data_IF_005852467753
#
_entry.id   IF_005852467753
#
_cell.length_a   1.000
_cell.length_b   1.000
_cell.length_c   1.000
_cell.angle_alpha   90.00
_cell.angle_beta   90.00
_cell.angle_gamma   90.00
#
_symmetry.space_group_name_H-M   'P 1'
#
loop_
_entity.id
_entity.type
_entity.pdbx_description
1 polymer ?
#
# COMPACT_ATOMS: atom_id res chain seq x y z
N UNK A 1 -8.48 -11.28 -7.37
CA UNK A 1 -7.78 -10.12 -6.00
C UNK A 1 -6.83 -10.77 -4.94
N UNK A 2 -8.01 -12.21 -4.17
CA UNK A 2 -6.85 -13.32 -3.30
C UNK A 2 -5.53 -13.20 -3.79
N UNK A 3 -5.37 -13.49 -5.08
CA UNK A 3 -4.51 -14.31 -6.07
C UNK A 3 -2.78 -13.29 -5.97
N UNK A 4 -3.38 -11.93 -5.53
CA UNK A 4 -2.41 -11.10 -5.81
C UNK A 4 -1.64 -10.16 -4.43
N UNK A 5 -2.67 -10.76 -3.32
CA UNK A 5 -2.17 -10.53 -1.85
C UNK A 5 -1.31 -11.30 -1.40
N UNK A 6 -0.96 -12.47 -1.75
CA UNK A 6 -0.25 -13.44 -0.98
C UNK A 6 -0.41 -13.67 0.31
N UNK A 7 -1.23 -13.62 1.07
CA UNK A 7 -1.13 -13.29 2.41
C UNK A 7 -1.34 -14.87 2.88
N UNK A 8 -0.76 -16.16 2.40
CA UNK A 8 -0.50 -17.21 2.63
C UNK A 8 0.41 -17.79 2.69
N UNK A 9 1.25 -16.94 2.58
CA UNK A 9 2.75 -17.45 3.28
C UNK A 9 2.97 -16.23 4.60
N UNK A 10 3.55 -17.11 5.06
CA UNK A 10 3.83 -16.55 6.62
C UNK A 10 5.02 -15.34 6.06
N UNK A 11 6.13 -15.29 5.46
CA UNK A 11 7.49 -14.33 5.49
C UNK A 11 6.71 -13.39 4.70
N UNK A 12 5.33 -13.25 3.37
CA UNK A 12 4.87 -12.49 3.26
C UNK A 12 3.89 -11.48 4.32
N UNK A 13 3.11 -12.36 5.05
CA UNK A 13 2.46 -11.89 6.37
C UNK A 13 3.68 -11.26 7.36
N UNK A 14 4.72 -11.68 7.44
CA UNK A 14 5.86 -11.03 8.62
C UNK A 14 6.39 -9.47 8.00
N UNK A 15 5.99 -9.73 6.69
CA UNK A 15 6.46 -8.58 6.45
C UNK A 15 8.04 -8.52 5.94
N UNK A 16 8.47 -9.78 5.97
CA UNK A 16 9.98 -9.57 5.53
C UNK A 16 10.72 -10.08 4.23
N UNK A 17 9.90 -10.47 3.43
CA UNK A 17 9.73 -10.33 1.51
C UNK A 17 10.00 -8.43 1.36
N UNK A 18 8.96 -7.95 1.89
CA UNK A 18 8.98 -6.79 1.33
C UNK A 18 9.67 -5.61 1.61
N UNK A 19 10.62 -6.16 3.04
CA UNK A 19 11.93 -5.44 3.50
C UNK A 19 13.03 -5.63 2.68
N UNK A 20 12.88 -6.89 2.51
CA UNK A 20 14.27 -6.88 1.41
C UNK A 20 13.93 -6.86 -0.15
N UNK A 21 12.65 -6.50 -0.40
CA UNK A 21 12.36 -5.77 -2.18
C UNK A 21 12.44 -4.50 -2.21
N UNK A 22 11.96 -3.70 -0.81
CA UNK A 22 11.60 -1.96 -0.89
C UNK A 22 12.97 -1.36 -1.47
N UNK A 23 14.29 -2.07 -0.86
CA UNK A 23 14.95 -0.96 -1.08
C UNK A 23 15.58 -1.41 -2.96
N UNK A 24 15.26 -2.10 -3.00
CA UNK A 24 15.79 -2.90 -4.83
C UNK A 24 14.30 -2.30 -5.91
N UNK A 25 13.40 -1.55 -5.39
CA UNK A 25 12.01 -1.15 -6.29
C UNK A 25 12.31 0.20 -6.07
N UNK A 26 12.08 0.33 -7.66
CA UNK A 26 11.33 1.72 -8.04
C UNK A 26 10.45 2.46 -7.61
N UNK A 27 10.43 3.31 -6.37
CA UNK A 27 8.98 3.40 -5.81
C UNK A 27 9.05 5.17 -5.53
N UNK A 28 7.92 5.75 -6.26
CA UNK A 28 7.50 6.72 -6.00
C UNK A 28 6.05 7.09 -5.54
N UNK A 29 6.18 8.50 -4.32
CA UNK A 29 4.61 8.67 -3.71
C UNK A 29 4.32 10.27 -3.83
N UNK A 30 3.49 10.12 -5.29
CA UNK A 30 3.04 11.39 -5.81
C UNK A 30 3.94 11.73 -6.92
N UNK A 31 4.98 11.25 -7.44
CA UNK A 31 5.54 10.95 -8.88
C UNK A 31 6.98 11.79 -7.64
N UNK A 32 7.07 11.97 -6.46
CA UNK A 32 8.61 12.07 -5.61
C UNK A 32 8.56 10.74 -5.56
N UNK A 33 10.36 10.34 -6.09
CA UNK A 33 11.21 9.23 -5.35
C UNK A 33 11.00 8.98 -3.43
N UNK A 34 10.52 7.84 -3.16
CA UNK A 34 10.52 7.77 -1.67
C UNK A 34 12.15 7.39 -1.30
N UNK A 35 12.77 6.65 -1.85
CA UNK A 35 14.01 6.33 -1.57
C UNK A 35 13.94 5.66 -0.43
N UNK A 36 13.99 4.50 -0.43
CA UNK A 36 13.54 3.38 1.06
C UNK A 36 14.65 2.82 0.85
N UNK A 37 15.69 2.38 0.22
CA UNK A 37 16.94 1.67 0.14
C UNK A 37 17.77 2.75 1.53
N UNK A 38 17.44 4.10 1.39
CA UNK A 38 18.03 4.84 2.37
C UNK A 38 17.75 4.92 3.52
N UNK A 39 16.51 4.51 3.90
CA UNK A 39 15.55 4.72 4.69
C UNK A 39 15.87 2.91 5.74
N UNK A 40 15.88 2.11 5.13
CA UNK A 40 16.61 1.03 5.54
C UNK A 40 17.41 0.72 6.11
N UNK A 41 18.38 1.04 5.04
CA UNK A 41 19.58 1.47 5.32
C UNK A 41 19.96 2.32 6.82
N UNK A 42 19.46 3.19 6.77
CA UNK A 42 19.23 3.92 8.05
C UNK A 42 18.58 3.53 9.29
N UNK A 43 17.70 2.58 9.31
CA UNK A 43 17.61 1.66 10.51
C UNK A 43 18.18 0.76 10.85
N UNK A 44 19.09 0.05 9.71
CA UNK A 44 19.90 -0.86 10.13
C UNK A 44 21.48 -0.49 10.56
N UNK A 45 21.63 0.66 10.56
CA UNK A 45 22.75 1.26 11.14
C UNK A 45 22.54 1.40 12.55
N UNK A 46 21.28 1.69 13.07
CA UNK A 46 20.95 2.48 14.73
C UNK A 46 20.39 1.00 15.60
N UNK A 47 19.91 -0.27 14.63
CA UNK A 47 18.85 -0.74 15.52
C UNK A 47 19.85 -1.98 14.77
N UNK A 48 19.66 -3.49 15.74
CA UNK A 48 19.29 -4.84 15.45
C UNK A 48 18.17 -4.84 14.44
N UNK A 49 18.34 -6.02 13.49
CA UNK A 49 17.56 -6.34 12.25
C UNK A 49 16.52 -7.03 12.97
N UNK A 50 15.18 -6.44 12.99
CA UNK A 50 14.28 -6.97 12.71
C UNK A 50 13.83 -8.57 12.79
N UNK A 51 12.74 -9.66 13.28
CA UNK A 51 12.89 -10.35 13.56
C UNK A 51 11.43 -11.04 13.68
N UNK A 52 10.77 -11.90 12.74
CA UNK A 52 9.18 -12.11 12.68
C UNK A 52 8.39 -11.02 11.79
N UNK A 53 7.24 -10.96 13.22
CA UNK A 53 6.29 -9.64 12.75
C UNK A 53 7.01 -7.70 12.95
N UNK A 54 7.86 -7.97 13.71
CA UNK A 54 8.74 -6.99 13.81
C UNK A 54 9.06 -5.88 12.51
N UNK A 55 9.19 -7.12 11.22
CA UNK A 55 9.55 -6.32 9.90
C UNK A 55 8.55 -5.97 9.58
N UNK A 56 7.07 -6.37 9.41
CA UNK A 56 5.63 -5.21 9.52
C UNK A 56 5.86 -4.19 10.45
N UNK A 57 5.90 -4.30 11.47
CA UNK A 57 5.47 -3.20 12.53
C UNK A 57 7.02 -2.01 12.21
N UNK A 58 8.43 -2.25 11.49
CA UNK A 58 9.10 -1.44 11.28
C UNK A 58 8.93 -0.65 9.60
N UNK A 59 8.33 -1.96 8.82
CA UNK A 59 7.68 -0.85 7.62
C UNK A 59 6.92 -0.02 7.70
N UNK A 60 5.69 -0.75 8.63
CA UNK A 60 4.71 0.59 8.86
C UNK A 60 5.35 2.08 9.02
N UNK A 61 6.49 2.41 10.10
CA UNK A 61 7.08 3.25 10.74
C UNK A 61 7.67 3.76 9.79
N UNK A 62 8.33 3.68 8.63
CA UNK A 62 9.02 3.94 7.48
C UNK A 62 8.15 4.68 6.99
N UNK A 63 7.22 3.65 5.96
CA UNK A 63 5.90 3.90 5.09
C UNK A 63 5.31 5.15 5.57
N UNK A 64 4.83 5.36 6.41
CA UNK A 64 4.14 6.28 7.15
C UNK A 64 5.01 8.14 7.31
N UNK A 65 6.16 7.75 7.46
CA UNK A 65 7.27 8.52 7.82
C UNK A 65 7.85 9.18 6.49
N UNK A 66 7.69 8.27 5.43
CA UNK A 66 7.90 8.55 4.21
C UNK A 66 6.44 9.54 3.27
N UNK A 67 4.93 9.28 3.66
CA UNK A 67 4.33 9.72 3.78
C UNK A 67 4.01 10.93 4.25
N UNK A 68 4.10 11.33 5.59
CA UNK A 68 4.27 12.43 6.15
C UNK A 68 5.28 13.67 5.71
N UNK A 69 6.51 12.94 5.25
CA UNK A 69 7.35 13.80 4.89
C UNK A 69 7.18 14.51 3.49
N UNK A 70 6.86 13.26 1.97
CA UNK A 70 6.08 13.84 0.96
C UNK A 70 4.94 14.35 1.01
N UNK A 71 3.92 14.40 1.58
CA UNK A 71 2.55 14.49 1.29
C UNK A 71 2.16 15.24 2.81
N UNK A 72 3.06 15.41 3.91
CA UNK A 72 2.70 15.62 5.07
C UNK A 72 1.03 15.44 5.46
N UNK A 73 0.92 14.11 5.02
CA UNK A 73 -0.82 13.17 5.44
C UNK A 73 -0.36 12.27 6.47
N UNK A 74 -1.24 11.97 7.28
CA UNK A 74 -1.59 10.99 8.04
C UNK A 74 -1.96 9.96 7.75
N UNK A 75 -1.67 8.75 6.80
CA UNK A 75 -2.46 8.26 5.95
C UNK A 75 -2.73 6.77 6.97
N UNK A 76 -4.16 6.53 6.77
CA UNK A 76 -4.54 5.41 7.63
C UNK A 76 -3.97 3.80 7.85
N UNK A 77 -4.09 3.72 8.75
CA UNK A 77 -3.09 2.14 9.58
C UNK A 77 -3.61 1.18 8.29
N UNK A 78 -4.58 1.07 7.91
CA UNK A 78 -5.03 -0.37 7.24
C UNK A 78 -4.47 -0.04 5.90
N UNK A 79 -4.04 1.46 5.12
CA UNK A 79 -3.56 1.62 4.05
C UNK A 79 -2.12 1.46 4.16
N UNK A 80 -1.35 1.97 4.91
CA UNK A 80 -0.28 1.62 5.08
C UNK A 80 0.40 0.10 5.44
N UNK A 81 -0.51 -0.89 6.23
CA UNK A 81 -0.50 -2.42 5.47
C UNK A 81 -0.79 -2.81 4.62
N UNK A 82 -1.42 -2.17 4.10
CA UNK A 82 -1.87 -2.84 2.67
C UNK A 82 -0.24 -2.32 1.34
N UNK A 83 0.13 -1.61 1.71
CA UNK A 83 1.34 -0.80 1.05
C UNK A 83 2.67 -2.36 1.33
N UNK A 84 2.64 -2.25 3.06
CA UNK A 84 3.58 -3.31 3.28
C UNK A 84 2.92 -5.10 2.63
N UNK A 85 1.83 -4.91 2.22
CA UNK A 85 1.43 -6.59 1.96
C UNK A 85 1.32 -6.54 0.24
N UNK A 86 1.37 -5.30 -0.72
CA UNK A 86 0.88 -5.24 -2.22
C UNK A 86 2.60 -4.72 -2.17
N UNK A 87 3.66 -4.50 -1.76
CA UNK A 87 4.83 -3.77 -2.56
C UNK A 87 5.91 -4.70 -2.44
N UNK A 88 5.82 -5.77 -1.87
CA UNK A 88 7.17 -7.26 -1.99
C UNK A 88 6.83 -7.73 -3.69
N UNK A 89 7.60 -8.52 -3.99
CA UNK A 89 7.85 -8.94 -5.64
C UNK A 89 6.47 -9.66 -5.81
N UNK A 90 6.95 -10.79 -4.67
CA UNK A 90 5.49 -11.74 -5.00
C UNK A 90 4.40 -11.21 -5.31
N UNK A 91 3.54 -10.20 -4.59
CA UNK A 91 2.22 -9.80 -4.87
C UNK A 91 2.11 -8.83 -6.55
N UNK A 92 3.11 -7.68 -6.19
CA UNK A 92 2.68 -7.18 -7.63
C UNK A 92 3.63 -7.48 -8.65
N UNK A 93 4.75 -7.94 -8.54
CA UNK A 93 5.56 -8.59 -9.97
C UNK A 93 5.55 -9.89 -9.99
N UNK A 94 5.21 -10.45 -9.12
CA UNK A 94 4.75 -12.39 -9.17
C UNK A 94 3.23 -12.63 -9.76
N UNK A 95 3.11 -11.28 -10.05
CA UNK A 95 1.16 -11.70 -10.66
C UNK A 95 1.65 -11.07 -12.59
N UNK A 96 2.57 -10.15 -12.81
CA UNK A 96 2.63 -9.57 -13.56
C UNK A 96 4.20 -10.56 -14.49
N UNK A 97 4.46 -11.44 -13.46
CA UNK A 97 5.46 -12.04 -14.25
C UNK A 97 4.92 -13.11 -14.29
N UNK A 98 3.91 -13.87 -13.77
CA UNK A 98 2.85 -15.08 -14.44
C UNK A 98 2.15 -14.78 -15.70
N UNK A 99 1.65 -13.70 -15.78
CA UNK A 99 1.00 -13.04 -17.16
C UNK A 99 1.86 -12.88 -18.30
N UNK A 100 3.28 -12.32 -17.80
CA UNK A 100 4.43 -12.55 -19.04
C UNK A 100 4.83 -13.65 -19.61
N UNK A 101 4.78 -15.30 -18.68
CA UNK A 101 5.25 -15.99 -18.80
C UNK A 101 4.06 -16.83 -19.46
N UNK A 102 3.22 -16.86 -19.12
CA UNK A 102 1.67 -17.19 -20.00
C UNK A 102 1.15 -16.62 -21.20
N UNK A 103 1.87 -15.43 -21.38
CA UNK A 103 2.44 -14.99 -22.78
C UNK A 103 3.15 -14.98 -23.63
N UNK A 104 4.49 -15.83 -23.20
CA UNK A 104 5.72 -16.09 -23.89
C UNK A 104 4.97 -17.31 -24.19
N UNK A 105 4.82 -18.42 -23.60
CA UNK A 105 4.35 -19.52 -24.41
C UNK A 105 3.16 -19.28 -24.73
N UNK A 106 2.42 -18.50 -25.37
CA UNK A 106 1.15 -18.30 -26.13
C UNK A 106 1.95 -17.74 -27.73
N UNK A 107 3.02 -16.99 -27.69
CA UNK A 107 4.02 -16.02 -28.38
C UNK A 107 4.67 -17.50 -29.04
N UNK A 108 5.18 -18.17 -28.38
CA UNK A 108 6.03 -19.61 -28.75
C UNK A 108 5.32 -20.52 -29.68
N UNK A 109 4.31 -20.81 -29.25
CA UNK A 109 3.35 -21.33 -29.71
C UNK A 109 2.75 -21.35 -31.27
N UNK A 110 2.36 -19.70 -31.12
CA UNK A 110 1.88 -19.11 -32.52
C UNK A 110 3.49 -18.99 -33.75
N UNK A 111 4.30 -18.51 -33.18
CA UNK A 111 5.28 -18.51 -34.08
C UNK A 111 5.81 -20.11 -34.04
N UNK A 112 5.31 -21.32 -33.85
CA UNK A 112 5.77 -22.12 -34.51
C UNK A 112 7.15 -22.62 -34.10
N UNK A 113 8.44 -22.00 -33.19
CA UNK A 113 8.88 -21.59 -32.77
C UNK A 113 9.51 -22.82 -32.21
N UNK A 114 10.48 -23.76 -31.86
CA UNK A 114 11.11 -24.82 -31.07
C UNK A 114 11.99 -23.72 -30.02
N UNK A 115 12.57 -22.69 -30.35
CA UNK A 115 13.30 -21.68 -29.11
C UNK A 115 12.06 -21.83 -28.03
N UNK A 116 12.54 -21.63 -26.71
CA UNK A 116 12.05 -20.87 -25.40
C UNK A 116 11.97 -19.71 -25.59
N UNK A 117 10.83 -18.90 -25.27
CA UNK A 117 10.54 -17.34 -25.39
C UNK A 117 10.56 -17.12 -24.37
N UNK A 118 11.88 -16.51 -23.41
CA UNK A 118 12.07 -16.14 -22.33
C UNK A 118 11.13 -14.74 -22.19
N UNK A 119 10.78 -13.94 -21.32
CA UNK A 119 9.93 -12.51 -20.82
C UNK A 119 11.38 -12.25 -19.72
N UNK A 120 12.03 -11.22 -19.76
CA UNK A 120 12.85 -10.51 -19.09
C UNK A 120 12.04 -8.98 -18.69
N UNK A 121 12.42 -8.83 -17.45
CA UNK A 121 12.18 -7.61 -17.06
C UNK A 121 13.20 -6.39 -17.39
N UNK A 122 12.74 -5.82 -18.13
CA UNK A 122 13.42 -4.44 -18.57
C UNK A 122 13.73 -3.40 -17.75
N UNK A 123 12.06 -3.13 -17.25
CA UNK A 123 11.85 -2.13 -16.23
C UNK A 123 10.88 -2.16 -15.59
N UNK A 124 11.04 -1.82 -14.21
CA UNK A 124 10.16 -1.60 -13.31
C UNK A 124 9.81 -0.61 -12.36
N UNK A 125 8.49 0.05 -12.30
CA UNK A 125 8.17 0.62 -11.26
C UNK A 125 6.71 1.30 -10.80
N UNK A 126 6.61 1.80 -9.74
CA UNK A 126 5.94 1.82 -8.95
C UNK A 126 5.02 3.01 -8.48
N UNK A 127 4.40 3.67 -8.50
CA UNK A 127 3.59 5.15 -8.23
C UNK A 127 2.72 5.10 -7.20
N UNK A 128 3.08 5.32 -6.30
CA UNK A 128 1.74 5.24 -5.44
C UNK A 128 0.92 6.91 -5.39
N UNK A 129 -0.37 7.01 -5.49
CA UNK A 129 -0.95 8.24 -5.51
C UNK A 129 -2.00 8.58 -4.64
N UNK A 130 -1.34 9.55 -3.77
CA UNK A 130 -2.74 9.87 -2.23
C UNK A 130 -3.54 10.32 -2.91
N UNK A 131 -4.60 10.23 -2.69
CA UNK A 131 -5.72 11.02 -3.00
C UNK A 131 -6.55 11.50 -1.90
N UNK A 132 -6.74 11.00 -0.68
CA UNK A 132 -6.94 11.09 0.82
C UNK A 132 -5.83 10.44 1.85
N UNK A 133 -6.25 10.86 3.38
CA UNK A 133 -5.99 9.83 4.20
C UNK A 133 -6.51 8.18 4.05
N UNK A 134 -7.78 8.25 3.42
CA UNK A 134 -8.33 7.04 3.69
C UNK A 134 -8.14 5.93 2.34
N UNK A 135 -7.51 7.06 1.28
CA UNK A 135 -7.93 6.58 -0.46
C UNK A 135 -6.60 6.71 -1.14
N UNK A 136 -5.90 5.69 -1.65
CA UNK A 136 -4.64 6.08 -2.63
C UNK A 136 -5.05 4.66 -3.39
N UNK A 137 -4.20 5.25 -4.87
CA UNK A 137 -4.11 4.38 -5.93
C UNK A 137 -2.57 4.04 -6.21
N UNK A 138 -1.93 2.66 -5.96
CA UNK A 138 -1.11 2.10 -6.40
C UNK A 138 -1.16 1.55 -8.23
N UNK A 139 -0.07 2.40 -8.75
CA UNK A 139 0.21 2.18 -10.40
C UNK A 139 1.81 0.88 -9.72
N UNK A 140 1.48 0.20 -10.69
CA UNK A 140 2.84 -0.59 -10.82
C UNK A 140 2.97 -0.95 -12.22
N UNK A 141 4.08 -0.67 -13.06
CA UNK A 141 4.45 -0.78 -14.71
C UNK A 141 5.29 -1.66 -14.55
N UNK A 142 5.28 -2.48 -15.52
CA UNK A 142 6.57 -3.46 -15.79
C UNK A 142 6.73 -3.57 -17.18
N UNK A 143 7.78 -3.25 -17.24
CA UNK A 143 7.89 -3.37 -19.33
C UNK A 143 8.92 -4.74 -19.25
N UNK A 144 8.42 -5.73 -20.22
CA UNK A 144 8.81 -6.60 -20.45
C UNK A 144 9.69 -6.55 -21.97
N UNK A 145 11.34 -7.61 -22.36
CA UNK A 145 11.18 -7.70 -23.45
C UNK A 145 11.04 -9.36 -23.47
N UNK A 146 10.65 -9.76 -24.65
CA UNK A 146 10.63 -11.42 -24.76
C UNK A 146 11.82 -11.60 -26.09
N UNK A 147 12.35 -12.49 -25.17
CA UNK A 147 13.50 -13.10 -26.07
C UNK A 147 13.44 -14.42 -26.77
N UNK A 148 13.80 -14.59 -27.52
CA UNK A 148 14.38 -15.94 -27.86
C UNK A 148 15.76 -16.67 -26.50
N UNK A 149 15.20 -17.95 -26.54
CA UNK A 149 16.32 -18.29 -25.51
C UNK A 149 17.51 -19.16 -25.32
N UNK A 150 17.66 -18.89 -27.19
CA UNK A 150 18.63 -19.81 -27.72
C UNK A 150 20.01 -18.85 -28.26
N UNK A 151 19.60 -17.60 -29.04
CA UNK A 151 20.38 -17.11 -29.49
C UNK A 151 20.04 -14.82 -28.51
N UNK A 152 19.07 -15.00 -27.81
CA UNK A 152 18.78 -14.00 -27.02
C UNK A 152 18.06 -12.80 -27.95
N UNK A 153 17.60 -12.72 -28.75
CA UNK A 153 17.06 -12.10 -29.92
C UNK A 153 15.95 -11.50 -29.34
N UNK A 154 15.93 -10.20 -29.20
CA UNK A 154 14.45 -9.53 -29.01
C UNK A 154 13.02 -9.76 -29.69
N UNK A 155 12.52 -10.55 -29.72
CA UNK A 155 10.94 -10.50 -29.99
C UNK A 155 10.03 -10.03 -29.97
N UNK A 156 9.58 -8.90 -29.01
CA UNK A 156 8.83 -7.99 -28.43
C UNK A 156 9.13 -6.92 -27.24
N UNK A 157 8.58 -6.21 -27.49
CA UNK A 157 8.60 -5.73 -26.25
C UNK A 157 6.97 -5.34 -25.94
N UNK A 158 6.69 -6.21 -24.07
CA UNK A 158 5.53 -6.06 -23.88
C UNK A 158 5.45 -5.14 -22.36
N UNK A 159 4.31 -4.23 -22.17
CA UNK A 159 4.22 -3.64 -21.25
C UNK A 159 3.24 -4.09 -20.18
N UNK A 160 3.04 -4.76 -18.76
CA UNK A 160 1.60 -4.37 -17.99
C UNK A 160 1.77 -3.24 -17.21
N UNK A 161 0.45 -3.19 -16.86
CA UNK A 161 0.44 -2.34 -15.34
C UNK A 161 -0.95 -2.79 -14.78
N UNK A 162 -0.53 -2.96 -13.73
CA UNK A 162 -1.88 -3.20 -12.46
C UNK A 162 -1.72 -1.39 -11.84
N UNK A 163 -3.54 -1.11 -11.88
CA UNK A 163 -3.81 -0.27 -10.90
C UNK A 163 -4.79 -0.65 -9.58
N UNK A 164 -4.08 -0.53 -8.67
CA UNK A 164 -5.14 -0.70 -7.60
C UNK A 164 -5.69 0.78 -7.10
N UNK A 165 -7.10 0.80 -6.93
CA UNK A 165 -7.55 2.00 -6.07
C UNK A 165 -7.97 1.47 -5.05
N UNK A 166 -7.14 1.85 -3.85
CA UNK A 166 -7.59 1.36 -2.50
C UNK A 166 -8.19 2.28 -0.92
N UNK A 167 -9.21 1.84 -0.90
CA UNK A 167 -10.03 2.56 0.03
C UNK A 167 -9.90 2.17 1.74
N UNK A 168 -9.70 2.35 2.63
CA UNK A 168 -10.13 2.04 3.90
C UNK A 168 -11.15 2.49 4.18
N UNK A 169 -11.96 1.77 4.44
CA UNK A 169 -13.46 1.81 5.21
C UNK A 169 -13.16 2.51 6.89
N UNK A 170 -14.30 2.57 7.58
CA UNK A 170 -14.29 3.30 8.57
C UNK A 170 -14.23 1.87 9.82
N UNK A 171 -14.98 0.81 9.57
CA UNK A 171 -14.96 -0.56 10.50
C UNK A 171 -13.20 -0.91 10.14
N UNK A 172 -12.11 -0.21 9.76
CA UNK A 172 -10.93 -0.55 9.51
C UNK A 172 -10.84 -1.71 8.11
N UNK A 173 -11.48 -2.06 7.37
CA UNK A 173 -11.37 -3.10 6.23
C UNK A 173 -10.81 -1.91 5.01
N UNK A 174 -10.80 -2.89 3.97
CA UNK A 174 -9.87 -2.22 2.63
C UNK A 174 -10.87 -2.34 1.57
N UNK A 175 -11.24 -1.87 0.53
CA UNK A 175 -12.18 -2.21 -0.60
C UNK A 175 -11.26 -1.38 -1.44
N UNK A 176 -11.23 -3.14 -2.38
CA UNK A 176 -10.32 -2.33 -3.82
C UNK A 176 -11.71 -1.84 -4.93
N UNK A 177 -11.55 -0.63 -5.02
CA UNK A 177 -12.60 -0.15 -6.43
C UNK A 177 -11.94 0.16 -7.70
N UNK A 178 -12.57 -0.44 -8.96
CA UNK A 178 -12.26 -0.03 -10.10
C UNK A 178 -10.67 -0.51 -9.87
N UNK A 179 -9.88 -1.43 -10.19
CA UNK A 179 -9.13 -2.43 -10.08
C UNK A 179 -8.55 -2.64 -11.93
N UNK A 180 -7.39 -2.35 -12.12
CA UNK A 180 -7.33 -2.68 -14.14
C UNK A 180 -6.09 -2.82 -14.00
N UNK A 181 -6.08 -3.97 -14.73
CA UNK A 181 -5.00 -4.51 -15.39
C UNK A 181 -4.79 -4.37 -17.20
N UNK A 182 -3.76 -3.75 -17.13
CA UNK A 182 -3.46 -3.23 -18.89
C UNK A 182 -2.18 -3.73 -19.75
N UNK A 183 -2.38 -4.68 -20.62
CA UNK A 183 -1.41 -5.14 -21.33
C UNK A 183 -1.12 -4.20 -22.55
N UNK A 184 -0.10 -3.23 -22.88
CA UNK A 184 0.00 -2.91 -24.00
C UNK A 184 0.90 -3.94 -25.22
N UNK A 185 1.02 -4.21 -26.39
CA UNK A 185 1.55 -4.74 -27.11
C UNK A 185 2.24 -4.05 -28.60
N UNK A 186 3.25 -3.96 -29.21
CA UNK A 186 3.47 -3.41 -30.16
C UNK A 186 2.46 -3.99 -31.28
N UNK A 187 2.04 -2.98 -32.13
CA UNK A 187 0.92 -3.16 -32.90
C UNK A 187 1.12 -4.16 -34.26
N UNK A 188 2.96 -4.34 -34.69
CA UNK A 188 3.45 -5.29 -35.28
C UNK A 188 3.53 -6.75 -35.06
N UNK A 189 3.40 -6.46 -33.60
CA UNK A 189 3.83 -7.99 -33.15
C UNK A 189 1.89 -8.64 -32.52
N UNK A 190 1.22 -7.63 -31.79
CA UNK A 190 -0.01 -7.87 -31.61
C UNK A 190 -0.97 -8.75 -32.09
N UNK A 191 -0.99 -8.42 -33.88
CA UNK A 191 -1.79 -9.88 -34.32
C UNK A 191 -1.36 -10.92 -34.34
N UNK A 192 -0.05 -10.96 -34.20
CA UNK A 192 0.49 -12.67 -34.40
C UNK A 192 0.75 -13.14 -32.64
N UNK A 193 0.46 -12.09 -31.62
CA UNK A 193 0.70 -12.82 -30.11
C UNK A 193 -0.61 -12.85 -29.89
N UNK A 194 -1.75 -11.77 -30.13
CA UNK A 194 -2.96 -11.81 -29.55
C UNK A 194 -4.12 -11.99 -30.81
N UNK A 195 -4.28 -12.92 -31.68
CA UNK A 195 -5.40 -12.72 -32.34
C UNK A 195 -7.30 -12.28 -31.86
N UNK A 196 -7.23 -10.94 -32.19
CA UNK A 196 -8.72 -10.39 -31.64
C UNK A 196 -9.86 -11.15 -32.08
N UNK A 197 -9.87 -12.04 -32.14
CA UNK A 197 -10.75 -12.83 -32.86
C UNK A 197 -10.78 -13.61 -31.22
N UNK A 198 -10.11 -14.47 -30.69
CA UNK A 198 -10.00 -15.19 -29.61
C UNK A 198 -10.50 -14.00 -28.23
N UNK A 199 -9.96 -12.80 -28.43
CA UNK A 199 -10.30 -11.82 -27.48
C UNK A 199 -11.94 -11.44 -27.16
N UNK A 200 -12.36 -11.34 -28.94
CA UNK A 200 -13.50 -10.70 -29.10
C UNK A 200 -14.95 -12.04 -29.03
N UNK A 201 -14.54 -13.04 -28.99
CA UNK A 201 -15.13 -14.65 -28.86
C UNK A 201 -15.31 -14.93 -27.06
N UNK A 202 -14.28 -14.34 -26.01
CA UNK A 202 -14.42 -14.26 -24.46
C UNK A 202 -15.14 -13.42 -24.17
N UNK A 203 -15.12 -12.31 -24.54
CA UNK A 203 -15.99 -11.10 -24.92
C UNK A 203 -17.86 -11.24 -24.63
N UNK A 204 -17.50 -12.52 -26.12
CA UNK A 204 -19.28 -13.15 -26.10
C UNK A 204 -19.74 -13.73 -25.26
N UNK A 205 -18.92 -14.57 -24.56
CA UNK A 205 -19.23 -15.30 -23.57
C UNK A 205 -19.48 -14.73 -22.01
N UNK A 206 -19.02 -13.49 -21.95
CA UNK A 206 -19.39 -12.78 -20.78
C UNK A 206 -20.78 -12.87 -19.99
N UNK A 207 -21.78 -12.30 -20.91
CA UNK A 207 -23.36 -12.63 -20.38
C UNK A 207 -23.86 -13.99 -19.92
N UNK A 208 -23.04 -15.43 -20.54
CA UNK A 208 -23.36 -16.56 -20.23
C UNK A 208 -22.37 -16.64 -18.99
N UNK A 209 -21.03 -16.48 -19.09
CA UNK A 209 -20.56 -16.81 -17.54
C UNK A 209 -20.88 -15.80 -16.37
N UNK A 210 -21.56 -14.59 -16.55
CA UNK A 210 -22.04 -13.92 -15.66
C UNK A 210 -23.31 -14.82 -15.06
N UNK A 211 -24.58 -15.28 -15.84
CA UNK A 211 -25.20 -15.85 -15.85
C UNK A 211 -24.91 -17.44 -15.05
N UNK A 212 -24.43 -17.98 -15.33
CA UNK A 212 -23.50 -18.99 -14.81
C UNK A 212 -23.38 -18.83 -13.03
N UNK A 213 -22.09 -18.05 -12.84
CA UNK A 213 -21.59 -17.41 -11.91
C UNK A 213 -23.31 -17.13 -11.06
N UNK A 214 -23.75 -16.01 -11.27
CA UNK A 214 -24.78 -15.69 -10.81
C UNK A 214 -25.85 -17.39 -10.20
N UNK A 215 -26.07 -17.81 -11.13
CA UNK A 215 -27.10 -19.06 -10.10
C UNK A 215 -26.07 -19.73 -9.30
N UNK A 216 -24.75 -19.93 -9.73
CA UNK A 216 -24.00 -20.88 -8.94
C UNK A 216 -23.73 -20.26 -7.17
N UNK A 217 -23.65 -18.82 -7.77
CA UNK A 217 -23.42 -18.03 -6.25
C UNK A 217 -24.65 -18.05 -5.34
N UNK A 218 -25.90 -18.17 -5.93
CA UNK A 218 -27.16 -18.33 -5.35
C UNK A 218 -27.20 -19.70 -4.84
N UNK A 219 -26.91 -20.72 -5.36
CA UNK A 219 -26.74 -22.12 -4.50
C UNK A 219 -25.80 -22.49 -3.75
N UNK A 220 -24.65 -22.08 -4.05
CA UNK A 220 -23.40 -22.34 -2.82
C UNK A 220 -23.41 -20.83 -1.74
N UNK A 221 -24.47 -19.98 -2.27
CA UNK A 221 -24.48 -18.92 -0.40
C UNK A 221 -23.35 -18.21 -0.74
N UNK A 222 -22.54 -18.23 -2.09
CA UNK A 222 -20.92 -17.38 -2.32
C UNK A 222 -21.41 -16.28 -2.94
N UNK A 223 -20.72 -15.21 -2.82
CA UNK A 223 -20.09 -13.67 -3.32
C UNK A 223 -20.03 -13.75 -4.56
N UNK A 224 -21.40 -13.37 -5.16
CA UNK A 224 -21.05 -13.04 -7.22
C UNK A 224 -20.20 -11.69 -7.26
N UNK A 225 -18.68 -12.60 -8.36
CA UNK A 225 -17.85 -11.83 -8.47
C UNK A 225 -18.46 -11.56 -10.20
N UNK A 226 -18.92 -10.25 -10.53
CA UNK A 226 -18.94 -9.88 -12.07
C UNK A 226 -17.86 -10.01 -12.95
N UNK A 227 -17.77 -10.71 -13.67
CA UNK A 227 -16.78 -10.60 -15.22
C UNK A 227 -17.20 -9.73 -15.96
N UNK A 228 -16.05 -8.85 -16.30
CA UNK A 228 -16.42 -7.99 -17.33
C UNK A 228 -15.49 -8.49 -18.41
N UNK A 229 -16.24 -7.71 -19.61
CA UNK A 229 -15.58 -7.95 -20.91
C UNK A 229 -14.11 -7.12 -20.79
N UNK A 230 -13.16 -7.73 -21.71
CA UNK A 230 -11.55 -7.10 -22.36
C UNK A 230 -11.97 -5.64 -22.86
N UNK A 231 -11.68 -4.55 -22.70
CA UNK A 231 -11.30 -3.53 -23.66
C UNK A 231 -10.44 -3.76 -24.27
N UNK A 232 -10.52 -3.33 -25.43
CA UNK A 232 -9.34 -3.27 -26.30
C UNK A 232 -9.38 -2.19 -27.23
N UNK A 233 -8.06 -1.23 -27.42
CA UNK A 233 -8.23 0.02 -27.48
C UNK A 233 -6.74 -0.36 -28.59
N UNK A 234 -6.83 0.63 -30.20
CA UNK A 234 -5.69 0.62 -31.07
C UNK A 234 -5.59 1.94 -31.15
N UNK A 235 -4.23 1.88 -31.21
CA UNK A 235 -3.28 3.12 -31.78
C UNK A 235 -2.38 2.84 -32.82
N UNK A 236 -1.95 3.54 -33.43
CA UNK A 236 -0.90 3.57 -34.64
C UNK A 236 -0.04 2.17 -34.34
N UNK A 237 0.27 2.48 -32.68
CA UNK A 237 1.75 1.80 -32.44
C UNK A 237 1.09 1.00 -32.06
N UNK A 238 0.54 0.85 -30.89
CA UNK A 238 0.17 -0.02 -29.77
C UNK A 238 -1.09 -0.40 -29.92
N UNK A 239 -1.68 -2.00 -29.77
CA UNK A 239 -2.12 -2.48 -29.02
C UNK A 239 -2.53 -2.61 -27.34
N UNK A 240 -3.61 -2.03 -27.04
CA UNK A 240 -3.87 -2.00 -25.61
C UNK A 240 -5.04 -3.10 -25.15
N UNK A 241 -4.89 -3.89 -24.18
CA UNK A 241 -5.80 -4.65 -23.22
C UNK A 241 -6.11 -4.72 -22.23
N UNK A 242 -7.26 -4.32 -21.62
CA UNK A 242 -7.42 -3.30 -20.20
C UNK A 242 -8.86 -4.73 -20.17
N UNK A 243 -8.94 -5.10 -18.52
CA UNK A 243 -9.60 -5.94 -18.00
C UNK A 243 -9.78 -5.16 -16.56
N UNK A 244 -10.75 -4.92 -16.53
CA UNK A 244 -11.49 -4.27 -14.95
C UNK A 244 -11.69 -5.62 -13.95
N UNK A 245 -10.56 -6.01 -12.79
CA UNK A 245 -11.20 -6.58 -11.60
C UNK A 245 -12.52 -6.42 -11.21
N UNK A 246 -13.18 -7.33 -10.45
CA UNK A 246 -14.18 -7.16 -9.82
C UNK A 246 -13.77 -6.41 -8.57
N UNK A 247 -14.72 -5.46 -8.41
CA UNK A 247 -14.46 -4.55 -6.61
C UNK A 247 -14.33 -5.97 -5.71
N UNK A 248 -13.32 -5.23 -4.76
CA UNK A 248 -13.16 -6.47 -3.72
C UNK A 248 -12.99 -6.06 -2.30
N UNK A 249 -13.80 -6.46 -1.11
CA UNK A 249 -13.21 -6.16 -0.12
C UNK A 249 -12.78 -7.30 0.83
N UNK A 250 -11.34 -6.81 1.55
CA UNK A 250 -11.20 -7.57 2.65
C UNK A 250 -10.30 -7.05 3.56
N UNK A 251 -9.93 -7.77 5.08
CA UNK A 251 -9.06 -7.22 6.24
C UNK A 251 -7.34 -7.03 6.24
N UNK A 252 -7.52 -6.04 6.74
CA UNK A 252 -6.01 -6.06 6.12
C UNK A 252 -5.18 -7.16 7.09
N UNK A 253 -3.83 -7.14 6.84
CA UNK A 253 -3.44 -8.52 7.77
C UNK A 253 -2.77 -8.24 8.69
N UNK A 254 -3.09 -6.90 9.44
CA UNK A 254 -2.92 -6.17 10.69
C UNK A 254 -2.72 -7.30 12.04
N UNK A 255 -1.53 -6.80 12.21
CA UNK A 255 -0.87 -7.47 13.49
C UNK A 255 -1.87 -7.14 15.06
N UNK A 256 -2.28 -7.72 15.61
CA UNK A 256 -2.76 -7.58 16.97
C UNK A 256 -2.45 -6.35 17.65
N UNK A 257 -1.14 -6.21 18.09
CA UNK A 257 -0.86 -5.19 18.78
C UNK A 257 -0.62 -3.28 18.16
N UNK A 258 -1.13 -3.54 16.74
CA UNK A 258 -1.23 -2.01 16.12
C UNK A 258 -2.93 -1.52 16.05
N UNK A 259 -3.88 -2.56 16.63
CA UNK A 259 -5.03 -2.42 16.73
C UNK A 259 -5.03 -1.48 18.50
N UNK A 260 -4.26 -2.76 19.25
CA UNK A 260 -4.26 -2.35 20.39
C UNK A 260 -4.18 -0.64 20.93
N UNK A 261 -3.12 -0.29 20.33
CA UNK A 261 -2.77 1.35 20.24
C UNK A 261 -3.85 2.64 19.82
N UNK A 262 -4.67 1.93 19.08
CA UNK A 262 -5.97 2.93 18.64
C UNK A 262 -7.08 3.11 20.21
N UNK A 263 -7.19 1.37 20.63
CA UNK A 263 -7.87 1.31 21.64
C UNK A 263 -7.48 2.14 22.99
N UNK A 264 -6.22 1.81 23.23
CA UNK A 264 -6.05 2.89 24.19
C UNK A 264 -5.77 3.95 24.12
N UNK A 265 -5.52 4.59 22.99
CA UNK A 265 -5.53 6.47 22.18
C UNK A 265 -7.33 6.07 22.97
N UNK A 266 -8.32 5.59 21.92
CA UNK A 266 -9.49 6.01 22.58
C UNK A 266 -10.04 6.01 23.82
N UNK A 267 -9.53 4.60 24.51
CA UNK A 267 -9.69 4.82 25.87
C UNK A 267 -8.96 6.14 26.80
N UNK A 268 -7.69 6.60 26.17
CA UNK A 268 -7.06 7.65 27.25
C UNK A 268 -7.86 8.59 27.15
N UNK A 269 -8.44 8.72 25.31
CA UNK A 269 -9.11 10.03 25.26
C UNK A 269 -10.58 10.38 26.17
N UNK A 270 -11.16 9.16 25.91
CA UNK A 270 -12.36 9.11 26.95
C UNK A 270 -12.08 9.63 28.25
N UNK A 271 -10.79 8.36 28.92
CA UNK A 271 -10.50 8.70 30.27
C UNK A 271 -10.34 10.83 30.65
N UNK A 272 -9.59 11.31 29.93
CA UNK A 272 -9.45 12.40 29.98
C UNK A 272 -10.67 13.27 29.57
N UNK A 273 -11.76 12.97 29.01
CA UNK A 273 -12.85 13.54 29.37
C UNK A 273 -13.69 13.25 30.23
N UNK A 274 -13.41 12.12 30.95
CA UNK A 274 -14.64 11.35 32.09
C UNK A 274 -14.01 12.29 33.35
N UNK A 275 -12.57 12.30 33.50
CA UNK A 275 -11.87 13.44 34.48
C UNK A 275 -11.81 14.80 34.04
N UNK A 276 -12.61 14.90 33.15
CA UNK A 276 -12.83 16.51 32.77
C UNK A 276 -14.73 16.58 33.28
N UNK A 277 -15.03 15.48 33.40
CA UNK A 277 -16.52 16.00 33.37
C UNK A 277 -16.96 15.60 34.52
N UNK A 278 -16.62 15.29 36.03
CA UNK A 278 -16.35 14.76 37.18
C UNK A 278 -15.98 16.44 38.09
N UNK A 279 -15.81 16.92 37.36
CA UNK A 279 -16.12 18.15 38.88
C UNK A 279 -17.06 18.71 38.57
N UNK A 280 -18.11 18.07 39.78
CA UNK A 280 -18.78 18.53 40.77
C UNK A 280 -17.75 19.63 41.65
N UNK A 281 -18.40 20.86 41.79
CA UNK A 281 -18.09 21.92 42.78
C UNK A 281 -18.67 21.42 44.01
N UNK A 282 -17.83 22.05 45.01
CA UNK A 282 -18.67 21.63 46.42
C UNK A 282 -19.96 22.06 46.46
N UNK A 283 -21.34 22.06 46.35
CA UNK A 283 -22.58 22.66 46.94
C UNK A 283 -21.74 23.08 48.66
N UNK A 284 -21.57 24.18 48.38
CA UNK A 284 -21.92 25.02 49.79
C UNK A 284 -23.55 25.37 50.08
N UNK A 285 -24.06 24.40 50.85
CA UNK A 285 -25.24 24.94 51.91
C UNK A 285 -24.96 25.33 53.48
N UNK A 286 -24.35 26.45 53.49
CA UNK A 286 -24.24 27.43 54.61
C UNK A 286 -25.65 27.67 55.18
N UNK A 287 -26.17 26.61 56.34
CA UNK A 287 -27.08 27.75 57.30
C UNK A 287 -25.96 27.86 58.68
N UNK A 288 -25.62 29.11 59.17
CA UNK A 288 -25.38 29.61 59.58
C UNK A 288 -26.51 29.17 61.00
N UNK A 289 -25.28 29.17 62.60
CA UNK A 289 -24.56 30.02 63.45
C UNK A 289 -24.04 29.40 64.16
N UNK A 290 -22.69 30.00 64.41
CA UNK A 290 -21.80 30.65 65.63
C UNK A 290 -20.44 30.57 65.04
N UNK A 291 -20.03 32.12 65.16
CA UNK A 291 -18.85 32.44 65.69
C UNK A 291 -17.34 31.98 65.49
N UNK A 292 -17.15 32.57 64.52
CA UNK A 292 -15.73 33.26 64.82
C UNK A 292 -14.64 34.30 63.99
N UNK A 293 -14.65 35.55 63.95
CA UNK A 293 -13.22 36.28 63.64
C UNK A 293 -12.74 36.07 62.36
N UNK A 294 -12.51 37.09 61.56
CA UNK A 294 -11.69 37.84 61.04
C UNK A 294 -10.10 37.45 59.80
N UNK A 295 -10.69 38.84 58.91
CA UNK A 295 -9.62 39.08 57.76
C UNK A 295 -9.26 38.21 56.34
N UNK A 296 -10.11 39.08 55.30
CA UNK A 296 -9.75 38.94 54.33
C UNK A 296 -8.57 39.47 53.75
N UNK A 297 -7.35 38.30 53.26
CA UNK A 297 -6.57 38.92 52.32
C UNK A 297 -6.35 38.05 50.94
N UNK A 298 -6.46 38.84 49.83
CA UNK A 298 -6.39 38.83 48.68
C UNK A 298 -4.34 38.66 48.31
N UNK A 299 -4.49 37.27 47.44
CA UNK A 299 -3.35 37.38 46.91
C UNK A 299 -3.37 36.62 45.71
N UNK A 300 -2.31 36.91 44.87
CA UNK A 300 -2.12 37.02 43.38
C UNK A 300 -2.26 35.29 42.83
N UNK A 301 -2.33 35.26 41.43
CA UNK A 301 -1.99 34.54 40.42
C UNK A 301 -0.55 34.39 40.05
N UNK A 302 0.34 33.41 40.41
CA UNK A 302 1.43 33.41 39.57
C UNK A 302 1.76 32.90 38.17
N UNK A 303 2.01 33.63 37.55
CA UNK A 303 2.40 32.65 36.13
C UNK A 303 3.56 32.36 36.26
N UNK A 304 4.32 31.18 36.34
CA UNK A 304 4.98 30.59 36.36
C UNK A 304 5.96 30.67 34.55
N UNK A 305 6.45 31.84 33.95
CA UNK A 305 7.23 31.38 32.96
C UNK A 305 8.25 30.26 33.01
N UNK A 306 8.51 29.50 31.70
CA UNK A 306 9.40 28.71 31.83
C UNK A 306 11.02 29.60 31.29
N UNK A 307 12.00 28.91 32.21
CA UNK A 307 13.38 29.39 32.31
C UNK A 307 14.12 28.89 30.89
N UNK A 308 14.41 29.77 30.46
CA UNK A 308 15.85 29.40 29.16
C UNK A 308 17.13 29.27 29.65
N UNK A 309 17.95 27.84 29.74
CA UNK A 309 18.89 27.66 29.92
C UNK A 309 19.97 28.41 28.97
N UNK A 310 21.33 29.16 30.06
CA UNK A 310 22.07 29.69 29.08
C UNK A 310 23.30 29.16 28.70
N UNK A 311 23.55 29.57 27.44
CA UNK A 311 24.39 28.82 26.29
C UNK A 311 25.45 29.07 26.95
N UNK A 312 26.52 28.24 27.50
CA UNK A 312 28.00 28.61 27.69
C UNK A 312 28.78 28.45 26.53
N UNK A 313 29.56 29.05 25.73
CA UNK A 313 30.70 29.26 24.99
C UNK A 313 31.68 30.33 25.47
N UNK A 314 32.70 30.52 24.96
CA UNK A 314 33.96 29.77 24.74
C UNK A 314 35.22 30.23 25.64
N UNK A 315 36.29 29.60 26.02
CA UNK A 315 37.45 29.92 26.27
C UNK A 315 38.52 29.33 25.25
N UNK A 316 38.87 30.28 24.43
CA UNK A 316 40.58 30.24 23.43
C UNK A 316 41.26 30.27 24.48
N UNK A 317 42.30 29.57 24.62
CA UNK A 317 44.27 30.17 24.39
C UNK A 317 44.75 28.90 24.36
N UNK A 318 45.43 29.66 23.34
CA UNK A 318 46.51 28.95 22.49
C UNK A 318 47.70 29.00 23.70
N UNK A 319 48.79 27.65 23.27
CA UNK A 319 50.45 27.88 23.40
C UNK A 319 50.97 27.11 22.02
N UNK A 320 51.91 27.18 21.67
CA UNK A 320 52.30 26.61 20.41
C UNK A 320 53.68 25.86 21.48
N UNK A 321 54.01 24.60 20.83
CA UNK A 321 55.97 24.37 20.60
C UNK A 321 55.13 23.02 20.06
#
# INVERSE_FOLDING_TARGET
MSQFRNVQDLICTSGQETWIDLPRNSIKIDGQHANFLQAITAYKTKNDLPKNNEYRKVLHGILNSKFQKILNLNISGPLIDECVTMLNQESLCGASTHLSYSLAKDIQYRMRTNAEIMPTIDASETNIKTISESDLTIYHKEDFIFRDSINGTPISTVSITIRLNINANTDGTLTYSNTKISLKVPQDTASSVLPIRLIRMANMLVPLRNLIGRIQSFFTGSTFYKVTPYKITRTPDLCIIEHKLPDYTCSPVALPEIEDKKEKRQQKQQSLYQTRSTFTPPKHSNSSNKDSNQHNKLVSVIIHNPEIQPKKEPKTQSHSS
#
